data_IF_654159291993
#
_entry.id   IF_654159291993
#
_cell.length_a   1.000
_cell.length_b   1.000
_cell.length_c   1.000
_cell.angle_alpha   90.00
_cell.angle_beta   90.00
_cell.angle_gamma   90.00
#
_symmetry.space_group_name_H-M   'P 1'
#
loop_
_entity.id
_entity.type
_entity.pdbx_description
1 polymer ?
#
# COMPACT_ATOMS: atom_id res chain seq x y z
N UNK A 1 -6.88 54.90 -46.58
CA UNK A 1 -7.35 56.34 -45.47
C UNK A 1 -7.65 56.31 -44.45
N UNK A 2 -7.23 56.23 -43.20
CA UNK A 2 -7.59 56.45 -41.84
C UNK A 2 -9.26 56.05 -41.16
N UNK A 3 -8.96 55.33 -40.58
CA UNK A 3 -9.65 54.80 -39.15
C UNK A 3 -10.86 55.91 -38.81
N UNK A 4 -11.31 55.59 -37.86
CA UNK A 4 -11.96 56.02 -36.83
C UNK A 4 -12.59 55.43 -35.50
N UNK A 5 -11.94 55.57 -34.58
CA UNK A 5 -12.28 54.25 -33.09
C UNK A 5 -13.24 55.52 -32.70
N UNK A 6 -14.15 55.11 -31.95
CA UNK A 6 -15.04 55.08 -31.14
C UNK A 6 -14.94 54.76 -29.50
N UNK A 7 -14.30 55.52 -28.44
CA UNK A 7 -14.27 54.73 -27.15
C UNK A 7 -14.96 55.62 -26.44
N UNK A 8 -16.10 55.48 -25.87
CA UNK A 8 -16.66 56.48 -24.48
C UNK A 8 -16.79 55.78 -23.32
N UNK A 9 -16.26 55.92 -22.17
CA UNK A 9 -15.86 55.67 -20.87
C UNK A 9 -16.56 57.25 -19.96
N UNK A 10 -17.94 56.71 -19.14
CA UNK A 10 -18.25 57.16 -17.95
C UNK A 10 -19.21 56.17 -17.27
N UNK A 11 -18.99 56.13 -16.02
CA UNK A 11 -18.63 56.15 -14.92
C UNK A 11 -19.35 56.09 -13.98
N UNK A 12 -18.50 55.47 -12.52
CA UNK A 12 -19.03 54.78 -11.77
C UNK A 12 -20.18 55.76 -11.09
N UNK A 13 -21.22 55.01 -10.13
CA UNK A 13 -22.04 54.92 -8.93
C UNK A 13 -22.25 54.28 -8.39
N UNK A 14 -22.51 54.40 -6.77
CA UNK A 14 -22.72 53.24 -5.78
C UNK A 14 -23.76 53.27 -5.28
N UNK A 15 -24.97 52.17 -5.15
CA UNK A 15 -25.11 51.67 -3.82
C UNK A 15 -26.25 52.09 -3.11
N UNK A 16 -27.15 51.38 -2.65
CA UNK A 16 -28.17 49.99 -2.51
C UNK A 16 -29.38 50.66 -2.17
N UNK A 17 -30.35 49.15 -2.38
CA UNK A 17 -31.76 49.35 -1.39
C UNK A 17 -32.43 47.65 -1.57
N UNK A 18 -32.21 47.08 -0.58
CA UNK A 18 -33.52 46.84 -0.09
C UNK A 18 -34.22 45.90 -0.45
N UNK A 19 -34.46 44.23 0.85
CA UNK A 19 -35.58 43.30 -0.04
C UNK A 19 -36.86 43.45 0.63
N UNK A 20 -37.89 43.37 0.26
CA UNK A 20 -39.13 43.35 0.56
C UNK A 20 -40.22 41.70 0.33
N UNK A 21 -40.22 41.57 1.86
CA UNK A 21 -40.91 40.41 1.80
C UNK A 21 -42.33 40.39 1.49
N UNK A 22 -43.06 39.18 0.98
CA UNK A 22 -44.38 38.68 0.35
C UNK A 22 -44.62 37.60 1.05
N UNK A 23 -45.90 38.32 2.16
CA UNK A 23 -46.34 37.36 3.09
C UNK A 23 -47.77 37.38 2.01
N UNK A 24 -48.24 36.00 2.14
CA UNK A 24 -49.20 35.09 1.47
C UNK A 24 -50.22 34.61 2.63
N UNK A 25 -51.74 34.92 2.79
CA UNK A 25 -52.42 34.69 3.39
C UNK A 25 -53.20 33.36 2.76
N UNK A 26 -53.73 32.63 3.72
CA UNK A 26 -54.75 31.54 3.67
C UNK A 26 -56.07 31.90 3.23
N UNK A 27 -56.57 31.36 2.41
CA UNK A 27 -58.18 31.20 2.64
C UNK A 27 -58.66 30.19 2.11
N UNK A 28 -59.17 28.70 2.60
CA UNK A 28 -60.02 27.72 1.96
C UNK A 28 -60.67 27.88 1.08
N UNK A 29 -60.99 27.11 0.05
CA UNK A 29 -62.14 26.52 -0.95
C UNK A 29 -62.43 25.36 -0.80
N UNK A 30 -63.58 24.69 -0.51
CA UNK A 30 -63.77 23.03 -0.74
C UNK A 30 -63.84 22.53 -2.00
N UNK A 31 -63.26 21.14 -1.56
CA UNK A 31 -63.73 20.16 -2.67
C UNK A 31 -63.88 19.15 -2.58
N UNK A 32 -65.34 18.39 -3.03
CA UNK A 32 -65.59 17.32 -2.94
C UNK A 32 -65.14 16.40 -4.24
N UNK A 33 -64.60 15.35 -4.09
CA UNK A 33 -64.76 14.32 -5.12
C UNK A 33 -63.80 12.96 -4.59
N UNK A 34 -64.90 12.22 -4.28
CA UNK A 34 -64.35 10.90 -4.09
C UNK A 34 -63.26 9.96 -5.06
N UNK A 35 -61.93 9.33 -4.49
CA UNK A 35 -61.90 8.08 -5.02
C UNK A 35 -60.84 7.49 -4.46
N UNK A 36 -60.56 6.52 -3.60
CA UNK A 36 -60.02 4.89 -3.51
C UNK A 36 -58.80 5.57 -2.83
N UNK A 37 -58.54 5.30 -1.56
CA UNK A 37 -57.50 4.25 -1.25
C UNK A 37 -57.30 3.01 -1.52
N UNK A 38 -56.30 3.42 -2.55
CA UNK A 38 -54.97 2.30 -2.27
C UNK A 38 -53.82 2.18 -1.68
N UNK A 39 -53.41 1.50 -0.41
CA UNK A 39 -52.08 1.51 -0.09
C UNK A 39 -50.97 0.51 -1.02
N UNK A 40 -49.77 0.77 -1.10
CA UNK A 40 -49.28 0.05 -2.23
C UNK A 40 -48.48 -0.45 -0.73
N UNK A 41 -48.53 -1.60 -0.67
CA UNK A 41 -48.07 -2.88 -0.02
C UNK A 41 -46.36 -2.64 -0.45
N UNK A 42 -45.79 -2.79 0.65
CA UNK A 42 -44.21 -3.92 1.06
C UNK A 42 -44.36 -4.33 -0.42
N UNK A 43 -43.31 -4.64 -1.06
CA UNK A 43 -42.40 -5.13 -2.12
C UNK A 43 -41.00 -5.61 -1.37
N UNK A 44 -40.68 -6.55 -0.95
CA UNK A 44 -39.67 -6.88 -0.21
C UNK A 44 -39.07 -7.89 -1.45
N UNK A 45 -38.54 -6.88 -2.20
CA UNK A 45 -37.54 -7.71 -3.03
C UNK A 45 -36.17 -8.25 -2.25
N UNK A 46 -36.43 -9.57 -2.61
CA UNK A 46 -35.32 -10.28 -1.99
C UNK A 46 -34.47 -10.45 -3.40
N UNK A 47 -33.15 -9.74 -3.15
CA UNK A 47 -32.46 -9.44 -4.31
C UNK A 47 -31.53 -11.16 -4.00
N UNK A 48 -31.82 -12.18 -4.42
CA UNK A 48 -31.48 -13.40 -4.67
C UNK A 48 -29.98 -13.14 -5.31
N UNK A 49 -28.80 -14.09 -4.13
CA UNK A 49 -27.67 -13.60 -4.64
C UNK A 49 -27.74 -14.36 -5.62
N UNK A 50 -27.12 -13.97 -6.97
CA UNK A 50 -26.38 -14.48 -8.40
C UNK A 50 -25.12 -15.22 -7.68
N UNK A 51 -25.23 -16.28 -8.22
CA UNK A 51 -23.79 -17.25 -7.60
C UNK A 51 -23.23 -16.86 -8.91
N UNK A 52 -22.10 -16.54 -9.17
CA UNK A 52 -21.17 -16.24 -9.79
C UNK A 52 -21.12 -16.54 -11.26
N UNK A 53 -21.43 -16.75 -12.15
CA UNK A 53 -20.76 -17.72 -13.78
C UNK A 53 -19.40 -17.12 -13.97
N UNK A 54 -18.70 -17.89 -13.19
CA UNK A 54 -17.15 -17.76 -13.37
C UNK A 54 -17.06 -17.97 -14.51
N UNK A 55 -16.24 -17.68 -16.10
CA UNK A 55 -15.98 -18.31 -17.09
C UNK A 55 -15.23 -19.36 -16.93
N UNK A 56 -15.17 -20.92 -17.70
CA UNK A 56 -14.49 -22.18 -17.18
C UNK A 56 -12.94 -22.11 -17.09
N UNK A 57 -12.39 -21.71 -15.88
CA UNK A 57 -10.80 -21.16 -15.62
C UNK A 57 -10.00 -22.29 -17.08
N UNK A 58 -9.74 -21.59 -17.61
CA UNK A 58 -8.79 -22.34 -18.62
C UNK A 58 -7.45 -21.64 -18.77
N UNK A 59 -6.09 -21.99 -17.99
CA UNK A 59 -4.75 -21.02 -18.08
C UNK A 59 -4.41 -21.14 -16.52
N UNK A 60 -3.38 -20.57 -16.76
CA UNK A 60 -2.27 -20.10 -15.61
C UNK A 60 -2.86 -18.72 -15.08
N UNK A 61 -2.22 -18.49 -13.85
CA UNK A 61 -2.74 -16.85 -13.59
C UNK A 61 -0.71 -16.62 -12.89
N UNK A 62 -0.27 -15.76 -13.39
CA UNK A 62 0.88 -15.07 -12.50
C UNK A 62 0.74 -13.89 -11.73
N UNK A 63 1.36 -13.76 -10.74
CA UNK A 63 1.42 -12.56 -9.65
C UNK A 63 2.69 -12.15 -9.46
N UNK A 64 2.84 -10.89 -10.33
CA UNK A 64 4.46 -10.35 -9.77
C UNK A 64 4.45 -9.09 -8.79
N UNK A 65 5.02 -9.28 -7.85
CA UNK A 65 5.53 -8.47 -6.82
C UNK A 65 6.49 -7.85 -7.06
N UNK A 66 6.54 -6.71 -7.92
CA UNK A 66 8.21 -5.78 -9.02
C UNK A 66 8.68 -5.23 -7.75
N UNK A 67 9.69 -5.91 -7.94
CA UNK A 67 10.40 -4.80 -6.82
C UNK A 67 11.40 -3.76 -7.54
N UNK A 68 10.72 -2.79 -6.80
CA UNK A 68 10.81 -1.08 -7.51
C UNK A 68 10.90 -0.27 -6.00
N UNK A 69 11.71 -1.37 -5.14
CA UNK A 69 12.17 -1.08 -3.93
C UNK A 69 11.51 -0.34 -3.08
N UNK A 70 11.43 1.17 -2.43
CA UNK A 70 10.23 1.30 -1.51
C UNK A 70 8.89 1.93 -2.21
N UNK A 71 8.48 1.02 -2.13
CA UNK A 71 6.69 1.13 -2.49
C UNK A 71 6.19 -0.47 -3.35
N UNK A 72 5.20 0.03 -3.38
CA UNK A 72 4.59 -0.97 -4.29
C UNK A 72 4.39 -1.12 -6.03
N UNK A 73 4.25 -2.31 -6.62
CA UNK A 73 3.97 -2.61 -8.15
C UNK A 73 3.53 -3.77 -8.13
N UNK A 74 2.34 -4.23 -8.15
CA UNK A 74 1.93 -5.58 -8.92
C UNK A 74 0.81 -5.69 -9.93
N UNK A 75 1.63 -7.01 -10.05
CA UNK A 75 1.15 -6.84 -11.73
C UNK A 75 0.37 -8.42 -11.53
N UNK A 76 -0.92 -8.29 -12.24
CA UNK A 76 -1.57 -10.03 -12.35
C UNK A 76 -1.81 -9.94 -13.57
N UNK A 77 -1.18 -11.08 -14.23
CA UNK A 77 -1.81 -11.84 -14.93
C UNK A 77 -2.14 -12.83 -15.50
N UNK A 78 -3.63 -13.30 -16.37
CA UNK A 78 -4.49 -14.24 -16.04
C UNK A 78 -4.91 -14.46 -17.52
N UNK A 79 -5.60 -15.62 -18.05
CA UNK A 79 -5.67 -16.11 -19.68
C UNK A 79 -6.59 -14.79 -20.37
N UNK A 80 -7.25 -14.15 -19.78
CA UNK A 80 -7.65 -12.88 -20.31
C UNK A 80 -8.03 -11.95 -19.41
N UNK A 81 -6.81 -11.51 -18.59
CA UNK A 81 -7.07 -10.13 -17.88
C UNK A 81 -5.32 -10.24 -17.72
N UNK A 82 -5.16 -8.02 -17.74
CA UNK A 82 -4.30 -7.85 -17.42
C UNK A 82 -4.47 -6.61 -16.20
N UNK A 83 -3.93 -6.87 -14.79
CA UNK A 83 -3.91 -5.73 -14.09
C UNK A 83 -2.51 -5.59 -12.87
N UNK A 84 -2.75 -4.19 -13.31
CA UNK A 84 -1.86 -3.52 -12.52
C UNK A 84 -2.34 -2.52 -11.30
N UNK A 85 -1.47 -2.96 -10.02
CA UNK A 85 -2.48 -2.41 -8.31
C UNK A 85 -0.88 -1.76 -8.03
N UNK A 86 -0.74 -0.66 -8.18
CA UNK A 86 0.47 0.57 -7.99
C UNK A 86 1.48 0.38 -9.30
N UNK A 87 2.59 1.19 -8.58
CA UNK A 87 3.41 1.42 -9.65
C UNK A 87 4.91 2.09 -9.49
N UNK A 88 4.69 1.70 -7.99
CA UNK A 88 5.83 2.26 -7.40
C UNK A 88 6.72 3.61 -7.47
N UNK A 89 7.22 3.72 -6.89
CA UNK A 89 8.31 5.34 -6.75
C UNK A 89 8.44 6.36 -7.83
N UNK A 90 8.19 7.54 -7.89
CA UNK A 90 8.10 8.79 -8.98
C UNK A 90 9.43 8.78 -9.42
N UNK A 91 10.59 8.83 -8.45
CA UNK A 91 12.08 8.86 -8.92
C UNK A 91 12.81 7.74 -9.89
N UNK A 92 11.85 6.81 -9.84
CA UNK A 92 12.22 5.41 -10.49
C UNK A 92 11.81 5.68 -11.97
N UNK A 93 12.06 4.23 -12.88
CA UNK A 93 11.72 4.04 -14.00
C UNK A 93 11.75 2.90 -14.60
N UNK A 94 11.12 2.16 -13.48
CA UNK A 94 11.89 0.01 -13.70
C UNK A 94 10.51 -0.38 -13.87
N UNK A 95 9.15 0.41 -13.70
CA UNK A 95 7.79 -0.49 -13.67
C UNK A 95 7.72 -0.83 -15.49
N UNK A 96 7.30 0.01 -15.93
CA UNK A 96 7.70 -0.19 -17.72
C UNK A 96 8.23 -0.92 -18.32
N UNK A 97 9.66 -0.83 -17.99
CA UNK A 97 11.16 -1.94 -18.23
C UNK A 97 10.43 -3.21 -17.91
N UNK A 98 10.11 -3.54 -16.57
CA UNK A 98 9.92 -4.63 -16.39
C UNK A 98 8.54 -5.43 -16.94
N UNK A 99 7.47 -4.79 -17.22
CA UNK A 99 6.20 -4.68 -18.02
C UNK A 99 6.59 -5.23 -19.46
N UNK A 100 7.52 -4.60 -20.34
CA UNK A 100 7.62 -5.00 -21.13
C UNK A 100 8.31 -6.51 -21.53
N UNK A 101 8.99 -6.77 -20.06
CA UNK A 101 10.52 -7.94 -20.14
C UNK A 101 9.17 -8.86 -20.19
N UNK A 102 7.86 -8.83 -19.27
CA UNK A 102 7.43 -10.30 -19.20
C UNK A 102 6.24 -10.58 -20.39
N UNK A 103 6.12 -9.20 -21.52
CA UNK A 103 5.23 -9.69 -22.41
C UNK A 103 3.86 -9.10 -22.17
N UNK A 104 4.11 -8.12 -21.02
CA UNK A 104 2.94 -7.20 -21.15
C UNK A 104 2.87 -6.42 -22.57
N UNK A 105 1.38 -6.56 -23.15
CA UNK A 105 0.99 -5.44 -24.33
C UNK A 105 -0.20 -4.46 -23.98
N UNK A 106 -1.23 -4.79 -22.84
CA UNK A 106 -2.27 -3.98 -22.66
C UNK A 106 -2.60 -4.22 -21.13
N UNK A 107 -2.95 -3.32 -20.49
CA UNK A 107 -3.55 -3.18 -19.01
C UNK A 107 -5.56 -3.06 -19.71
N UNK A 108 -6.11 -4.58 -18.60
CA UNK A 108 -7.47 -4.01 -18.76
C UNK A 108 -7.70 -3.23 -17.68
N UNK A 109 -6.86 -3.11 -16.30
CA UNK A 109 -7.26 -2.27 -15.43
C UNK A 109 -5.68 -1.92 -14.57
N UNK A 110 -6.27 -0.48 -14.53
CA UNK A 110 -4.52 0.04 -13.63
C UNK A 110 -5.53 0.87 -12.21
N UNK A 111 -4.81 0.05 -11.22
CA UNK A 111 -5.22 0.63 -10.17
C UNK A 111 -4.29 1.43 -9.30
N UNK A 112 -4.48 2.65 -8.67
CA UNK A 112 -3.72 3.47 -7.74
C UNK A 112 -4.52 3.70 -6.05
N UNK A 113 -4.11 3.03 -5.04
CA UNK A 113 -4.69 2.44 -4.23
C UNK A 113 -4.42 3.54 -3.40
N UNK A 114 -3.98 4.64 -3.70
CA UNK A 114 -4.00 5.85 -2.96
C UNK A 114 -2.76 6.55 -3.05
N UNK A 115 -2.42 8.27 -3.39
CA UNK A 115 -1.75 8.97 -3.93
C UNK A 115 -0.51 9.54 -3.46
N UNK A 116 0.28 8.66 -2.39
CA UNK A 116 1.20 8.80 -2.45
C UNK A 116 2.57 8.39 -3.58
N UNK A 117 3.39 9.06 -3.40
CA UNK A 117 4.02 8.48 -4.18
C UNK A 117 5.46 7.56 -4.56
N UNK A 118 4.80 6.44 -3.54
CA UNK A 118 5.48 5.12 -3.75
C UNK A 118 5.33 4.46 -4.16
N UNK A 119 3.02 4.86 -4.25
CA UNK A 119 2.03 3.72 -4.98
C UNK A 119 2.38 4.01 -6.46
N UNK A 120 1.81 5.72 -6.84
CA UNK A 120 1.28 6.41 -7.85
C UNK A 120 2.20 6.69 -8.86
N UNK A 121 3.42 6.24 -8.70
CA UNK A 121 4.60 7.40 -8.99
C UNK A 121 5.01 7.46 -10.35
N UNK A 122 4.64 6.09 -10.98
CA UNK A 122 4.94 5.66 -12.67
C UNK A 122 3.88 5.66 -13.01
N UNK A 123 2.97 5.96 -13.14
CA UNK A 123 1.26 5.45 -13.87
C UNK A 123 1.32 6.77 -14.21
N UNK A 124 1.88 7.74 -14.63
CA UNK A 124 1.87 8.55 -15.99
C UNK A 124 2.86 7.72 -16.97
N UNK A 125 3.81 7.38 -16.68
CA UNK A 125 4.78 6.30 -17.54
C UNK A 125 4.21 4.97 -17.88
N UNK A 126 3.31 4.51 -17.12
CA UNK A 126 2.30 2.91 -17.54
C UNK A 126 1.20 3.76 -18.58
N UNK A 127 0.30 4.54 -18.52
CA UNK A 127 -0.25 5.35 -19.40
C UNK A 127 0.11 5.50 -20.53
N UNK A 128 1.02 6.21 -20.46
CA UNK A 128 2.08 6.43 -21.82
C UNK A 128 2.99 5.56 -22.58
N UNK A 129 2.98 4.73 -21.83
CA UNK A 129 3.68 3.17 -22.66
C UNK A 129 3.04 2.37 -22.90
N UNK A 130 1.30 1.78 -22.31
CA UNK A 130 0.40 1.11 -22.57
C UNK A 130 -0.45 1.41 -22.98
N UNK A 131 -1.69 1.19 -23.78
CA UNK A 131 -3.23 1.00 -23.99
C UNK A 131 -3.57 0.30 -22.39
N UNK A 132 -3.94 0.97 -21.36
CA UNK A 132 -4.75 1.41 -20.55
C UNK A 132 -6.33 1.18 -20.59
N UNK A 133 -7.20 0.30 -20.43
CA UNK A 133 -8.76 0.59 -20.81
C UNK A 133 -9.30 1.42 -19.21
N UNK A 134 -9.00 1.04 -18.09
CA UNK A 134 -9.50 1.41 -17.26
C UNK A 134 -8.70 1.98 -15.97
N UNK A 135 -9.44 3.06 -15.30
CA UNK A 135 -7.95 3.56 -14.02
C UNK A 135 -9.07 3.49 -12.95
N UNK A 136 -8.53 2.79 -11.95
CA UNK A 136 -8.97 2.97 -10.52
C UNK A 136 -8.35 3.99 -9.57
N UNK A 137 -9.12 4.39 -9.11
CA UNK A 137 -8.09 5.77 -7.61
C UNK A 137 -9.19 5.52 -6.70
N UNK A 138 -8.43 5.90 -5.62
CA UNK A 138 -9.54 5.74 -4.09
C UNK A 138 -10.60 7.09 -4.25
N UNK A 139 -9.98 8.25 -5.34
CA UNK A 139 -11.06 9.38 -5.03
C UNK A 139 -10.54 10.40 -4.00
N UNK A 140 -9.72 10.38 -3.19
CA UNK A 140 -8.83 11.31 -2.28
C UNK A 140 -8.35 12.09 -2.86
N UNK A 141 -8.77 13.56 -3.26
CA UNK A 141 -7.42 14.73 -4.02
C UNK A 141 -6.58 14.75 -3.46
N UNK A 142 -5.18 14.86 -3.89
CA UNK A 142 -3.97 15.41 -3.44
C UNK A 142 -3.00 16.45 -4.49
N UNK A 143 -2.37 17.30 -3.73
CA UNK A 143 -2.15 18.52 -4.51
C UNK A 143 -0.45 18.01 -4.90
N UNK A 144 0.00 17.07 -5.24
CA UNK A 144 1.53 16.77 -5.12
C UNK A 144 1.41 16.53 -6.62
N UNK A 145 2.67 16.98 -7.39
CA UNK A 145 3.03 16.74 -8.70
C UNK A 145 2.61 15.21 -9.28
N UNK A 146 3.09 14.59 -8.60
CA UNK A 146 2.85 13.02 -8.94
C UNK A 146 1.57 12.84 -9.41
N UNK A 147 0.53 13.30 -8.09
CA UNK A 147 -0.87 13.14 -8.25
C UNK A 147 -1.42 13.88 -9.58
N UNK A 148 -0.72 15.11 -9.67
CA UNK A 148 -1.30 16.23 -11.15
C UNK A 148 -0.70 15.32 -12.54
N UNK A 149 0.45 14.79 -12.23
CA UNK A 149 1.10 14.04 -13.80
C UNK A 149 -0.04 12.71 -13.52
N UNK A 150 -0.42 12.10 -12.75
CA UNK A 150 -0.79 11.04 -13.17
C UNK A 150 -2.71 11.23 -13.67
N UNK A 151 -3.12 12.13 -13.19
CA UNK A 151 -4.96 12.58 -13.61
C UNK A 151 -4.83 13.33 -15.06
N UNK A 152 -3.36 14.00 -15.41
CA UNK A 152 -3.22 14.40 -16.85
C UNK A 152 -3.23 13.44 -17.51
N UNK A 153 -2.31 12.78 -17.24
CA UNK A 153 -1.98 11.16 -18.26
C UNK A 153 -3.48 10.42 -18.48
N UNK A 154 -4.36 10.36 -17.09
CA UNK A 154 -5.62 9.61 -17.30
C UNK A 154 -6.51 10.65 -18.41
N UNK A 155 -6.45 12.04 -18.65
CA UNK A 155 -6.78 12.70 -19.35
C UNK A 155 -6.43 12.76 -20.59
N UNK A 156 -4.68 12.86 -21.05
CA UNK A 156 -5.03 13.35 -22.28
C UNK A 156 -4.77 11.47 -23.24
N UNK A 157 -5.12 10.38 -22.16
CA UNK A 157 -5.24 9.41 -22.66
C UNK A 157 -6.60 8.70 -22.88
N UNK A 158 -7.62 9.95 -22.67
CA UNK A 158 -8.61 9.05 -22.38
C UNK A 158 -9.46 7.77 -21.87
N UNK A 159 -8.97 7.51 -20.98
CA UNK A 159 -9.12 6.07 -20.06
C UNK A 159 -10.09 6.28 -19.13
N UNK A 160 -11.10 5.57 -18.86
CA UNK A 160 -11.92 5.27 -17.98
C UNK A 160 -11.63 4.71 -16.65
N UNK A 161 -12.31 6.30 -15.61
CA UNK A 161 -12.37 6.34 -14.27
C UNK A 161 -13.28 5.84 -13.59
N UNK A 162 -12.59 5.07 -12.24
CA UNK A 162 -13.72 4.91 -11.59
C UNK A 162 -13.49 4.68 -10.27
N UNK A 163 -13.99 5.32 -9.03
CA UNK A 163 -13.34 5.22 -7.56
C UNK A 163 -14.26 4.21 -7.06
N UNK A 164 -13.50 2.60 -6.82
CA UNK A 164 -14.53 1.74 -6.46
C UNK A 164 -14.86 2.16 -4.75
N UNK A 165 -15.70 1.50 -4.08
CA UNK A 165 -16.49 1.21 -2.71
C UNK A 165 -16.15 0.20 -2.31
N UNK A 166 -16.10 -0.10 -0.63
CA UNK A 166 -16.17 -1.42 -0.21
C UNK A 166 -17.82 -1.97 -0.48
N UNK A 167 -17.80 -3.18 -1.03
CA UNK A 167 -19.23 -3.73 -1.41
C UNK A 167 -19.55 -4.22 -2.69
N UNK A 168 -18.70 -3.18 -3.05
CA UNK A 168 -18.22 -3.72 -4.83
C UNK A 168 -17.81 -4.61 -5.34
N UNK A 169 -18.10 -5.38 -6.09
CA UNK A 169 -17.55 -6.39 -7.10
C UNK A 169 -17.44 -6.26 -8.86
N UNK A 170 -16.44 -6.80 -9.40
CA UNK A 170 -15.91 -6.72 -10.80
C UNK A 170 -15.63 -7.96 -11.47
N UNK A 171 -15.45 -8.39 -12.49
CA UNK A 171 -15.26 -9.18 -13.31
C UNK A 171 -14.49 -8.44 -14.36
N UNK A 172 -12.82 -8.62 -14.49
CA UNK A 172 -12.05 -9.14 -15.15
C UNK A 172 -12.13 -10.10 -15.98
N UNK A 173 -12.17 -10.27 -16.94
CA UNK A 173 -12.22 -11.24 -17.72
C UNK A 173 -12.22 -13.17 -16.52
N UNK A 174 -11.61 -13.64 -16.01
CA UNK A 174 -11.90 -14.55 -15.70
C UNK A 174 -11.35 -14.26 -13.50
N UNK A 175 -10.46 -13.16 -13.33
CA UNK A 175 -10.39 -12.05 -12.28
C UNK A 175 -11.42 -11.99 -11.25
N UNK A 176 -12.14 -11.87 -10.50
CA UNK A 176 -13.00 -11.92 -9.35
C UNK A 176 -12.53 -10.64 -8.51
N UNK A 177 -12.54 -9.58 -8.57
CA UNK A 177 -12.27 -8.10 -7.76
C UNK A 177 -13.15 -8.04 -6.45
N UNK A 178 -13.23 -8.21 -5.35
CA UNK A 178 -13.97 -7.62 -4.56
C UNK A 178 -13.18 -6.21 -3.83
N UNK A 179 -13.78 -5.15 -3.55
CA UNK A 179 -13.62 -4.23 -2.61
C UNK A 179 -13.79 -4.23 -1.22
N UNK A 180 -12.94 -4.02 -0.53
CA UNK A 180 -13.10 -4.13 0.95
C UNK A 180 -13.00 -2.50 1.54
N UNK A 181 -12.15 -1.79 0.60
CA UNK A 181 -12.29 -0.18 1.56
C UNK A 181 -12.14 0.56 0.29
N UNK A 182 -12.48 2.19 0.30
CA UNK A 182 -12.79 2.28 1.24
C UNK A 182 -14.13 2.38 1.37
N UNK A 183 -14.72 2.51 2.30
CA UNK A 183 -16.69 2.78 2.40
C UNK A 183 -17.01 4.13 1.47
N UNK A 184 -16.01 5.39 2.43
CA UNK A 184 -16.53 6.65 1.58
C UNK A 184 -14.93 7.26 1.80
N UNK A 185 -14.98 8.63 1.33
CA UNK A 185 -13.76 8.94 1.40
C UNK A 185 -13.65 9.39 2.42
N UNK A 186 -12.43 8.90 3.13
CA UNK A 186 -11.56 9.73 4.25
C UNK A 186 -10.84 11.08 4.76
N UNK A 187 -10.12 11.28 3.48
CA UNK A 187 -8.76 12.72 3.79
C UNK A 187 -7.97 12.45 4.65
N UNK A 188 -7.68 10.97 4.86
CA UNK A 188 -6.81 10.49 5.25
C UNK A 188 -6.20 9.25 4.08
N UNK A 189 -4.98 9.17 3.20
CA UNK A 189 -4.73 8.64 1.98
C UNK A 189 -4.18 7.23 2.54
N UNK A 190 -4.11 7.02 3.36
CA UNK A 190 -3.50 5.72 4.25
C UNK A 190 -4.87 4.84 4.08
N UNK A 191 -5.99 5.19 4.92
CA UNK A 191 -7.02 4.98 5.79
C UNK A 191 -8.03 4.70 4.47
N UNK A 192 -7.79 5.68 3.44
CA UNK A 192 -8.71 5.94 2.40
C UNK A 192 -8.23 4.88 0.87
N UNK A 193 -6.83 4.03 1.52
CA UNK A 193 -6.26 3.36 0.22
C UNK A 193 -7.59 2.22 -0.36
N UNK A 194 -7.54 1.77 -1.52
CA UNK A 194 -8.25 0.74 -2.35
C UNK A 194 -7.78 -0.39 -1.61
N UNK A 195 -8.80 -0.94 -0.64
CA UNK A 195 -8.85 -2.25 -0.19
C UNK A 195 -9.25 -3.06 -1.32
N UNK A 196 -8.80 -4.69 -1.92
CA UNK A 196 -9.55 -5.20 -2.51
C UNK A 196 -9.05 -6.67 -2.36
N UNK A 197 -10.34 -7.69 -2.45
CA UNK A 197 -9.17 -9.48 -3.11
C UNK A 197 -9.51 -9.50 -3.92
N UNK A 198 -8.68 -9.92 -4.62
CA UNK A 198 -8.43 -9.94 -6.07
C UNK A 198 -8.89 -11.93 -5.96
N UNK A 199 -9.49 -12.58 -6.77
CA UNK A 199 -9.71 -14.13 -6.98
C UNK A 199 -9.62 -14.92 -8.65
N UNK A 200 -9.04 -15.49 -8.44
CA UNK A 200 -8.87 -16.44 -9.54
C UNK A 200 -8.96 -17.70 -9.13
N UNK A 201 -9.83 -18.31 -9.38
CA UNK A 201 -10.24 -19.97 -9.34
C UNK A 201 -10.62 -19.99 -7.47
N UNK A 202 -9.81 -20.85 -7.09
CA UNK A 202 -9.79 -20.83 -5.60
C UNK A 202 -8.61 -20.07 -4.44
N UNK A 203 -7.97 -19.37 -5.68
CA UNK A 203 -6.69 -18.60 -5.06
C UNK A 203 -6.99 -17.22 -5.36
N UNK A 204 -6.72 -16.91 -3.87
CA UNK A 204 -7.19 -15.34 -3.47
C UNK A 204 -6.51 -14.72 -2.48
N UNK A 205 -6.04 -13.16 -2.91
CA UNK A 205 -4.78 -12.65 -2.56
C UNK A 205 -5.90 -11.15 -2.09
N UNK A 206 -5.38 -10.80 -1.09
CA UNK A 206 -5.51 -9.28 -0.50
C UNK A 206 -4.80 -8.76 -0.36
N UNK A 207 -5.28 -7.24 -0.98
CA UNK A 207 -4.30 -6.11 -1.24
C UNK A 207 -5.13 -4.86 0.02
N UNK A 208 -4.21 -4.30 0.74
CA UNK A 208 -4.55 -3.07 1.80
C UNK A 208 -4.31 -1.79 1.07
N UNK A 209 -3.10 -1.80 -0.01
CA UNK A 209 -2.35 -0.83 0.33
C UNK A 209 -2.10 -0.51 1.44
N UNK A 210 -1.71 0.96 1.90
CA UNK A 210 -1.15 1.28 3.29
C UNK A 210 -2.35 1.75 4.59
N UNK A 211 -3.32 0.76 4.17
CA UNK A 211 -4.24 0.51 5.67
C UNK A 211 -3.89 0.32 6.52
N UNK A 212 -3.93 1.00 7.76
CA UNK A 212 -2.86 1.65 9.06
C UNK A 212 -4.25 0.05 10.19
N UNK A 213 -4.22 -0.13 11.06
CA UNK A 213 -4.98 -0.53 12.20
C UNK A 213 -6.00 -0.18 12.10
N UNK A 214 -6.38 1.18 12.10
CA UNK A 214 -7.98 2.12 11.99
C UNK A 214 -8.77 1.15 10.98
N UNK A 215 -8.26 1.21 9.82
CA UNK A 215 -9.11 0.70 9.14
C UNK A 215 -9.35 -1.16 8.50
N UNK A 216 -7.90 -1.49 9.34
CA UNK A 216 -7.91 -3.23 9.43
C UNK A 216 -9.13 -3.46 10.36
N UNK A 217 -9.23 -2.46 11.70
CA UNK A 217 -10.37 -2.92 12.59
C UNK A 217 -11.49 -2.28 12.07
N UNK A 218 -11.84 -2.03 10.87
CA UNK A 218 -13.01 -0.98 10.60
C UNK A 218 -13.34 -1.97 9.61
N UNK A 219 -12.64 -2.78 8.74
CA UNK A 219 -12.61 -3.48 8.07
C UNK A 219 -13.28 -4.88 8.62
N UNK A 220 -13.06 -5.67 9.66
CA UNK A 220 -13.31 -6.22 10.61
C UNK A 220 -14.64 -5.67 10.97
N UNK A 221 -14.85 -4.81 12.08
CA UNK A 221 -16.86 -4.26 12.16
C UNK A 221 -17.47 -4.20 11.03
N UNK A 222 -17.08 -4.15 9.77
CA UNK A 222 -18.01 -4.78 9.16
C UNK A 222 -18.28 -5.87 8.40
N UNK A 223 -17.24 -6.37 8.87
CA UNK A 223 -17.35 -8.07 7.97
C UNK A 223 -17.01 -8.53 6.41
N UNK A 224 -16.26 -7.31 6.59
CA UNK A 224 -15.49 -7.05 5.42
C UNK A 224 -15.40 -8.79 4.66
N UNK A 225 -15.33 -9.37 3.72
CA UNK A 225 -14.38 -10.59 3.19
C UNK A 225 -12.62 -10.54 2.75
N UNK A 226 -12.51 -10.55 4.18
CA UNK A 226 -11.25 -10.40 3.97
C UNK A 226 -10.00 -11.10 3.64
N UNK A 227 -10.82 -12.19 4.15
CA UNK A 227 -10.06 -13.65 3.96
C UNK A 227 -9.34 -13.96 2.46
N UNK A 228 -8.05 -14.70 2.48
CA UNK A 228 -7.37 -14.75 1.49
C UNK A 228 -6.30 -15.63 1.98
N UNK A 229 -5.62 -16.58 0.90
CA UNK A 229 -4.69 -17.87 0.88
C UNK A 229 -3.02 -16.99 0.87
N UNK A 230 -3.23 -15.48 -0.44
CA UNK A 230 -2.07 -14.56 0.04
C UNK A 230 -2.57 -13.29 0.48
N UNK A 231 -1.42 -12.45 1.19
CA UNK A 231 -1.88 -11.33 1.97
C UNK A 231 -0.57 -10.62 1.35
N UNK A 232 -0.38 -9.46 0.62
CA UNK A 232 0.45 -8.42 0.27
C UNK A 232 0.26 -7.56 1.99
N UNK A 233 1.34 -7.23 2.60
CA UNK A 233 1.48 -7.15 4.13
C UNK A 233 1.18 -5.26 4.08
N UNK A 234 -0.04 -4.71 4.11
CA UNK A 234 -0.39 -3.63 4.37
C UNK A 234 1.42 -2.46 5.06
N UNK A 235 1.40 -1.34 3.75
CA UNK A 235 2.10 -0.54 4.26
C UNK A 235 3.38 -1.01 4.51
N UNK A 236 3.65 -1.71 3.25
CA UNK A 236 4.75 -2.77 3.42
C UNK A 236 5.49 -3.22 4.49
N UNK A 237 4.79 -3.95 5.08
CA UNK A 237 4.77 -4.34 6.29
C UNK A 237 5.24 -3.45 7.46
N UNK A 238 4.86 -2.56 7.44
CA UNK A 238 4.65 -1.59 8.75
C UNK A 238 3.97 -1.89 9.97
N UNK A 239 4.25 -1.71 11.33
CA UNK A 239 3.96 -1.92 12.53
C UNK A 239 2.32 -1.01 12.70
N UNK A 240 2.84 0.25 11.63
CA UNK A 240 1.10 0.73 12.28
C UNK A 240 0.13 0.09 11.41
N UNK A 241 0.19 -1.15 10.14
CA UNK A 241 -0.66 -2.27 10.24
C UNK A 241 -0.31 -3.59 10.37
N UNK A 242 -1.18 -4.40 10.28
CA UNK A 242 -0.73 -5.55 10.16
C UNK A 242 -1.07 -6.63 11.30
N UNK A 243 -1.72 -5.80 12.11
CA UNK A 243 -2.67 -6.31 13.41
C UNK A 243 -3.22 -7.54 13.82
N UNK A 244 -2.80 -8.55 14.75
CA UNK A 244 -2.84 -9.39 15.27
C UNK A 244 -4.19 -10.33 14.61
N UNK A 245 -5.15 -9.70 15.09
CA UNK A 245 -6.51 -9.63 14.68
C UNK A 245 -6.93 -9.68 13.24
N UNK A 246 -6.23 -8.98 12.33
CA UNK A 246 -6.71 -8.56 11.47
C UNK A 246 -6.05 -10.26 10.26
N UNK A 247 -4.54 -9.94 10.84
CA UNK A 247 -4.10 -11.32 9.90
C UNK A 247 -4.72 -12.61 10.31
N UNK A 248 -5.31 -12.84 11.34
CA UNK A 248 -6.25 -14.19 12.27
C UNK A 248 -7.26 -14.06 11.30
N UNK A 249 -8.22 -13.01 10.73
CA UNK A 249 -8.87 -12.80 9.88
C UNK A 249 -9.15 -12.92 8.29
N UNK A 250 -7.52 -12.45 7.73
CA UNK A 250 -7.13 -13.21 6.58
C UNK A 250 -7.17 -13.99 6.47
N UNK A 251 -6.19 -15.12 7.38
CA UNK A 251 -5.78 -16.27 7.67
C UNK A 251 -5.01 -17.14 6.55
N UNK A 252 -3.97 -16.25 6.33
CA UNK A 252 -3.32 -16.38 4.56
C UNK A 252 -1.80 -17.45 5.42
N UNK A 253 -2.08 -18.05 4.29
CA UNK A 253 -0.73 -19.07 4.09
C UNK A 253 0.55 -18.66 3.53
N UNK A 254 0.72 -17.53 3.02
CA UNK A 254 1.89 -16.67 2.99
C UNK A 254 1.37 -15.59 2.69
N UNK A 255 2.53 -14.46 3.00
CA UNK A 255 2.43 -13.02 3.03
C UNK A 255 3.64 -12.51 2.70
N UNK A 256 3.37 -11.33 1.81
CA UNK A 256 4.10 -10.56 0.59
C UNK A 256 4.49 -9.29 1.45
N UNK A 257 5.98 -9.02 1.34
CA UNK A 257 6.07 -7.21 1.71
C UNK A 257 6.86 -7.05 0.39
N UNK A 258 6.51 -5.90 -0.32
CA UNK A 258 7.48 -4.69 -0.84
C UNK A 258 7.93 -3.87 -0.30
N UNK A 259 9.45 -4.17 0.33
CA UNK A 259 10.08 -2.87 0.51
C UNK A 259 11.53 -2.98 0.05
N UNK A 260 12.15 -1.49 -0.15
CA UNK A 260 13.62 -1.09 -0.61
C UNK A 260 14.78 -1.87 0.43
N UNK A 261 15.85 -1.91 0.05
CA UNK A 261 16.93 -2.53 0.97
C UNK A 261 17.56 -1.28 2.00
N UNK A 262 17.30 0.24 1.49
CA UNK A 262 17.53 1.38 2.27
C UNK A 262 16.89 2.37 2.67
N UNK A 263 15.36 1.16 3.04
CA UNK A 263 14.57 2.54 3.34
C UNK A 263 14.41 3.17 4.59
N UNK A 264 14.42 4.45 4.70
CA UNK A 264 14.80 4.84 6.00
C UNK A 264 13.30 4.59 6.79
N UNK A 265 12.58 4.10 6.63
CA UNK A 265 10.92 4.06 7.41
C UNK A 265 11.48 2.52 8.20
N UNK A 266 12.27 1.87 7.83
CA UNK A 266 12.75 0.54 8.45
C UNK A 266 11.53 -0.66 8.32
N UNK A 267 11.14 -0.22 7.07
CA UNK A 267 10.01 -1.28 6.46
C UNK A 267 10.67 -2.86 5.88
N UNK A 268 10.54 -3.79 6.29
CA UNK A 268 9.21 -4.21 7.20
C UNK A 268 9.28 -4.01 8.65
N UNK A 269 9.04 -3.83 9.52
CA UNK A 269 9.03 -3.77 10.62
C UNK A 269 9.29 -4.99 11.46
N UNK A 270 10.58 -5.51 12.49
CA UNK A 270 10.75 -6.30 12.85
C UNK A 270 9.48 -7.03 13.91
N UNK A 271 8.75 -6.05 14.25
CA UNK A 271 7.34 -6.66 15.22
C UNK A 271 6.27 -7.59 14.62
N UNK A 272 6.45 -6.96 13.11
CA UNK A 272 5.33 -7.81 11.82
C UNK A 272 6.19 -8.90 11.81
N UNK A 273 7.31 -8.66 11.43
CA UNK A 273 8.02 -10.36 11.03
C UNK A 273 7.75 -11.05 11.94
N UNK A 274 8.24 -10.77 13.47
CA UNK A 274 8.32 -11.86 14.43
C UNK A 274 6.73 -12.11 14.93
N UNK A 275 5.88 -11.46 14.43
CA UNK A 275 4.41 -11.74 14.57
C UNK A 275 4.12 -12.65 13.88
N UNK A 276 4.21 -12.75 12.49
CA UNK A 276 3.72 -13.44 11.58
C UNK A 276 4.47 -14.87 11.61
N UNK A 277 6.09 -14.51 12.12
CA UNK A 277 6.73 -16.36 12.93
C UNK A 277 5.94 -16.69 14.21
N UNK A 278 5.52 -16.32 14.99
CA UNK A 278 4.89 -17.29 16.18
C UNK A 278 3.43 -17.06 15.37
N UNK A 279 2.75 -16.92 14.43
CA UNK A 279 1.66 -17.56 13.98
C UNK A 279 2.36 -18.63 12.56
N UNK A 280 3.64 -19.14 12.75
CA UNK A 280 3.94 -19.53 11.71
C UNK A 280 3.30 -19.26 10.49
N UNK A 281 3.24 -18.40 10.00
CA UNK A 281 2.59 -17.27 8.52
C UNK A 281 4.12 -17.13 8.11
N UNK A 282 4.61 -17.71 6.66
CA UNK A 282 5.65 -17.44 5.69
C UNK A 282 5.08 -16.12 5.45
N UNK A 283 6.89 -15.47 5.23
CA UNK A 283 7.06 -14.16 4.71
C UNK A 283 7.88 -14.50 3.61
N UNK A 284 7.57 -13.33 2.45
CA UNK A 284 8.79 -13.17 1.66
C UNK A 284 8.84 -11.68 1.10
N UNK A 285 9.73 -11.08 1.00
CA UNK A 285 10.22 -9.79 0.53
C UNK A 285 10.99 -9.64 -0.59
N UNK A 286 10.54 -8.55 -1.21
CA UNK A 286 11.46 -7.92 -2.47
C UNK A 286 13.14 -7.55 -1.82
N UNK A 287 12.74 -6.75 -1.13
CA UNK A 287 14.51 -6.87 -0.87
C UNK A 287 15.30 -7.89 -0.60
N UNK A 288 14.97 -9.34 0.03
CA UNK A 288 15.97 -9.98 -0.53
C UNK A 288 15.93 -11.13 -1.15
N UNK A 289 14.31 -10.94 -2.82
CA UNK A 289 14.48 -12.01 -3.23
C UNK A 289 14.00 -11.28 -4.52
N UNK A 290 14.65 -9.81 -4.48
CA UNK A 290 13.79 -9.22 -5.71
C UNK A 290 12.55 -9.08 -6.22
N UNK A 291 11.99 -8.95 -7.44
CA UNK A 291 10.72 -9.15 -8.14
C UNK A 291 9.95 -10.79 -7.78
N UNK A 292 9.38 -10.96 -6.92
CA UNK A 292 8.45 -12.34 -6.29
C UNK A 292 7.54 -12.66 -7.33
N UNK A 293 7.27 -13.67 -7.89
CA UNK A 293 6.10 -14.08 -8.37
C UNK A 293 5.72 -15.32 -7.82
N UNK A 294 4.40 -15.40 -7.78
CA UNK A 294 3.66 -16.20 -7.51
C UNK A 294 2.62 -16.85 -8.76
N UNK A 295 2.99 -18.02 -8.77
CA UNK A 295 2.26 -19.00 -10.23
C UNK A 295 0.82 -19.43 -9.57
N UNK A 296 -0.25 -19.78 -10.16
CA UNK A 296 -1.54 -20.36 -10.20
C UNK A 296 -2.16 -21.13 -11.39
N UNK A 297 -2.48 -21.86 -11.07
CA UNK A 297 -3.57 -22.74 -12.11
C UNK A 297 -4.67 -23.08 -11.47
N UNK A 298 -5.69 -22.02 -10.66
CA UNK A 298 -7.00 -21.56 -10.07
C UNK A 298 -6.97 -22.69 -8.86
N UNK A 299 -6.55 -23.32 -8.50
CA UNK A 299 -6.39 -24.33 -7.19
C UNK A 299 -5.83 -24.36 -6.66
N UNK A 300 -4.46 -24.43 -7.23
CA UNK A 300 -3.44 -24.35 -6.36
C UNK A 300 -2.18 -23.12 -6.92
N UNK A 301 -1.21 -22.84 -5.82
CA UNK A 301 -0.04 -22.08 -6.31
C UNK A 301 1.11 -22.14 -5.51
N UNK A 302 2.64 -21.81 -6.65
CA UNK A 302 3.63 -22.13 -5.91
C UNK A 302 4.21 -20.45 -5.79
N UNK A 303 5.41 -20.05 -4.82
CA UNK A 303 6.19 -18.98 -4.53
C UNK A 303 7.23 -19.42 -5.36
N UNK A 304 7.62 -18.17 -6.05
CA UNK A 304 9.16 -18.08 -6.94
C UNK A 304 9.85 -17.89 -5.51
N UNK A 305 10.36 -17.86 -4.98
CA UNK A 305 10.91 -16.99 -3.69
C UNK A 305 11.69 -17.14 -2.52
N UNK A 306 12.64 -17.04 -1.93
CA UNK A 306 13.09 -17.43 -0.67
C UNK A 306 12.15 -17.05 0.20
N UNK A 307 11.84 -17.75 1.31
CA UNK A 307 11.50 -17.44 3.07
C UNK A 307 12.48 -16.83 3.35
N UNK A 308 12.31 -15.55 3.84
CA UNK A 308 12.29 -14.40 5.00
C UNK A 308 12.16 -15.45 5.93
N UNK A 309 13.70 -16.16 6.65
CA UNK A 309 13.41 -16.60 7.47
C UNK A 309 14.35 -16.07 8.98
N UNK A 310 13.71 -15.79 9.75
CA UNK A 310 14.28 -15.28 11.02
C UNK A 310 15.49 -16.36 11.62
N UNK A 311 15.40 -17.18 10.81
CA UNK A 311 17.46 -18.02 11.57
C UNK A 311 18.36 -17.55 11.36
N UNK A 312 18.17 -16.75 10.21
CA UNK A 312 20.53 -16.07 9.88
C UNK A 312 20.35 -15.01 11.58
N UNK A 313 19.50 -14.41 12.04
CA UNK A 313 19.96 -13.56 13.46
C UNK A 313 19.84 -14.81 14.36
N UNK A 314 18.76 -15.72 14.47
CA UNK A 314 18.53 -16.62 15.72
C UNK A 314 20.01 -17.75 15.94
N UNK A 315 20.39 -18.06 14.29
CA UNK A 315 22.05 -18.66 14.45
C UNK A 315 23.37 -17.64 14.95
N UNK A 316 23.20 -16.47 14.29
CA UNK A 316 23.65 -15.53 14.66
C UNK A 316 24.31 -15.27 16.33
N UNK A 317 22.95 -15.13 16.90
CA UNK A 317 23.08 -14.70 18.29
C UNK A 317 23.36 -16.43 19.25
N UNK A 318 22.97 -17.14 18.53
CA UNK A 318 23.82 -18.48 19.04
C UNK A 318 25.16 -18.71 19.06
N UNK A 319 25.60 -18.20 17.99
CA UNK A 319 26.91 -18.17 17.61
C UNK A 319 27.82 -16.65 18.48
N UNK A 320 27.56 -15.62 18.57
CA UNK A 320 27.76 -14.73 19.22
C UNK A 320 27.53 -15.48 21.21
N UNK A 321 26.92 -15.43 20.88
CA UNK A 321 26.47 -16.23 22.58
C UNK A 321 27.51 -17.69 23.38
N UNK A 322 28.27 -18.08 22.09
CA UNK A 322 29.53 -19.05 21.73
C UNK A 322 30.52 -18.54 22.21
N UNK A 323 30.87 -16.79 21.50
CA UNK A 323 32.30 -16.43 21.92
C UNK A 323 32.82 -16.28 23.35
N UNK A 324 33.63 -16.72 23.70
CA UNK A 324 33.80 -16.27 25.33
C UNK A 324 33.59 -14.98 25.60
N UNK A 325 33.27 -14.83 26.83
CA UNK A 325 32.98 -13.42 27.42
C UNK A 325 34.54 -12.66 27.44
N UNK A 326 34.55 -11.45 26.89
CA UNK A 326 35.98 -10.29 27.02
C UNK A 326 36.59 -10.86 28.89
N UNK A 327 37.87 -10.71 28.25
CA UNK A 327 38.26 -10.66 30.03
C UNK A 327 38.00 -9.75 30.84
N UNK A 328 37.54 -10.40 31.89
CA UNK A 328 36.87 -9.05 33.03
C UNK A 328 38.38 -7.75 33.33
N UNK A 329 37.53 -6.70 32.68
CA UNK A 329 38.01 -5.51 32.43
C UNK A 329 38.93 -5.43 30.62
N UNK A 330 38.13 -5.97 29.85
CA UNK A 330 38.25 -5.39 28.59
C UNK A 330 36.57 -5.20 27.62
N UNK A 331 36.97 -4.09 27.62
CA UNK A 331 35.93 -3.51 26.41
C UNK A 331 36.20 -4.00 25.07
N UNK A 332 34.56 -3.86 24.28
CA UNK A 332 34.98 -4.01 22.65
C UNK A 332 35.25 -2.29 22.42
N UNK A 333 36.81 -2.40 21.40
CA UNK A 333 36.60 -1.09 21.16
C UNK A 333 36.27 -1.29 19.88
N UNK A 334 35.87 0.15 19.25
CA UNK A 334 34.64 0.16 18.17
C UNK A 334 35.75 0.57 17.07
N UNK A 335 36.73 0.34 16.96
CA UNK A 335 37.76 1.41 16.08
C UNK A 335 38.66 -0.05 15.52
N UNK A 336 38.45 -1.12 16.56
CA UNK A 336 39.05 -2.41 16.36
C UNK A 336 38.48 -3.54 16.00
N UNK A 337 37.39 -3.87 16.74
CA UNK A 337 36.43 -5.12 17.12
C UNK A 337 35.89 -5.56 15.90
N UNK A 338 36.06 -7.34 15.34
CA UNK A 338 35.35 -7.63 14.52
C UNK A 338 34.28 -7.34 14.55
N UNK A 339 33.44 -7.57 13.17
CA UNK A 339 31.68 -7.47 12.85
C UNK A 339 31.15 -7.82 14.32
N UNK A 340 31.40 -9.26 14.38
CA UNK A 340 30.93 -10.11 15.13
C UNK A 340 30.77 -9.38 16.83
N UNK A 341 32.04 -9.07 16.96
CA UNK A 341 32.44 -8.50 18.78
C UNK A 341 31.53 -7.26 18.50
N UNK A 342 31.51 -6.46 17.73
CA UNK A 342 30.88 -4.95 17.63
C UNK A 342 29.21 -5.71 17.83
N UNK A 343 28.52 -7.06 17.55
CA UNK A 343 27.35 -7.25 17.75
C UNK A 343 26.69 -7.53 18.90
N UNK A 344 27.74 -7.34 20.38
CA UNK A 344 27.59 -7.99 21.11
C UNK A 344 27.15 -6.51 21.80
N UNK A 345 27.35 -5.63 21.59
CA UNK A 345 27.23 -3.85 22.09
C UNK A 345 25.19 -3.85 21.68
N UNK A 346 24.98 -3.53 22.63
CA UNK A 346 23.21 -3.51 23.12
C UNK A 346 23.34 -2.29 21.86
N UNK A 347 21.93 -2.75 20.65
CA UNK A 347 21.25 -1.88 19.83
C UNK A 347 22.19 -1.97 18.51
N UNK A 348 23.45 -2.92 18.68
CA UNK A 348 24.30 -3.20 17.32
C UNK A 348 23.78 -4.64 17.04
N UNK A 349 23.60 -4.32 15.55
CA UNK A 349 23.19 -5.34 15.27
C UNK A 349 23.96 -5.66 14.06
N UNK A 350 24.16 -6.49 13.24
CA UNK A 350 24.98 -6.72 12.11
C UNK A 350 24.88 -5.41 11.24
N UNK A 351 23.98 -4.75 10.86
CA UNK A 351 24.37 -4.03 9.48
C UNK A 351 24.50 -2.59 10.17
N UNK A 352 24.50 -1.88 11.98
CA UNK A 352 25.03 -1.05 12.69
C UNK A 352 26.44 -1.92 12.81
N UNK A 353 27.15 -2.50 12.98
CA UNK A 353 28.34 -3.52 13.09
C UNK A 353 28.72 -3.14 11.77
N UNK A 354 28.64 -3.05 10.60
CA UNK A 354 29.17 -2.95 9.25
C UNK A 354 29.35 -1.13 9.01
N UNK A 355 28.06 -0.17 9.48
CA UNK A 355 28.06 0.74 9.71
C UNK A 355 29.19 1.54 10.72
N UNK A 356 29.65 0.76 11.45
CA UNK A 356 30.73 0.77 12.76
C UNK A 356 32.11 0.50 12.18
N UNK A 357 32.20 -0.23 11.54
CA UNK A 357 33.30 -0.58 10.53
C UNK A 357 33.50 0.48 9.77
N UNK A 358 32.39 1.16 8.43
CA UNK A 358 33.01 1.66 7.47
C UNK A 358 33.11 3.31 8.13
N UNK A 359 32.59 3.62 9.26
CA UNK A 359 32.79 4.80 9.88
C UNK A 359 34.19 5.50 10.21
N UNK A 360 34.56 4.15 10.30
CA UNK A 360 35.82 4.46 11.37
C UNK A 360 36.52 5.54 11.16
N UNK A 361 37.36 6.06 11.42
CA UNK A 361 38.06 6.27 13.54
C UNK A 361 36.77 6.73 14.16
N UNK A 362 36.23 6.50 15.34
CA UNK A 362 35.74 6.84 16.07
C UNK A 362 36.56 7.71 17.46
N UNK A 363 36.37 8.77 17.65
CA UNK A 363 37.24 9.70 18.80
C UNK A 363 36.36 9.58 19.99
N UNK A 364 35.36 9.21 20.03
CA UNK A 364 34.57 9.01 21.41
C UNK A 364 33.16 8.18 21.65
N UNK A 365 32.78 7.71 22.69
CA UNK A 365 31.60 6.83 21.77
C UNK A 365 29.80 7.76 22.01
N UNK A 366 30.17 9.27 22.07
CA UNK A 366 29.46 10.00 21.36
C UNK A 366 28.71 10.36 20.05
N UNK A 367 30.04 9.89 19.11
CA UNK A 367 30.36 9.58 17.77
C UNK A 367 29.32 8.72 17.33
N UNK A 368 29.18 7.84 18.27
CA UNK A 368 28.11 6.32 17.35
C UNK A 368 26.70 6.80 17.10
N UNK A 369 26.32 8.37 17.18
CA UNK A 369 25.42 8.91 16.46
C UNK A 369 25.25 9.33 15.34
N UNK A 370 26.43 9.21 14.72
CA UNK A 370 27.02 8.80 13.45
C UNK A 370 26.09 7.72 12.53
N UNK A 371 26.01 6.83 13.34
CA UNK A 371 25.25 5.04 12.69
C UNK A 371 24.06 5.55 12.65
N UNK A 372 23.37 4.76 11.52
CA UNK A 372 22.04 5.28 11.33
C UNK A 372 21.25 4.37 12.31
N UNK A 373 19.88 4.86 13.32
CA UNK A 373 19.13 4.41 14.26
C UNK A 373 20.68 4.42 15.39
N UNK A 374 20.90 4.95 15.92
CA UNK A 374 21.87 5.26 17.16
C UNK A 374 21.06 6.50 17.64
N UNK A 375 20.26 7.03 18.40
CA UNK A 375 19.54 8.06 18.98
C UNK A 375 20.06 8.33 19.71
N UNK A 376 20.06 9.34 20.45
CA UNK A 376 20.20 9.65 22.18
C UNK A 376 19.76 8.66 23.19
N UNK A 377 18.48 7.97 22.87
CA UNK A 377 18.00 6.74 23.77
C UNK A 377 19.11 5.64 23.89
N UNK A 378 19.24 5.19 22.43
CA UNK A 378 20.01 4.08 21.75
C UNK A 378 21.59 4.59 22.70
N UNK A 379 22.34 5.62 22.54
CA UNK A 379 23.45 5.72 22.98
C UNK A 379 23.37 5.86 24.66
N UNK A 380 22.42 6.18 25.26
CA UNK A 380 22.42 6.09 26.68
C UNK A 380 22.42 4.92 27.23
N UNK A 381 21.61 3.87 26.31
CA UNK A 381 21.22 2.70 26.83
C UNK A 381 23.21 2.00 26.52
N UNK A 382 24.06 2.25 25.28
CA UNK A 382 25.02 1.53 24.74
C UNK A 382 25.97 1.75 26.32
N UNK A 383 25.84 3.35 26.67
CA UNK A 383 26.64 3.51 27.13
C UNK A 383 26.25 3.14 29.21
N UNK A 384 25.13 2.79 29.22
CA UNK A 384 24.52 2.20 30.55
C UNK A 384 25.60 0.68 30.66
N UNK A 385 25.60 -0.34 29.35
CA UNK A 385 25.89 -1.17 29.04
C UNK A 385 27.76 -1.23 29.37
N UNK A 386 28.13 -0.42 28.84
CA UNK A 386 30.17 -0.31 29.15
C UNK A 386 30.43 -0.94 28.68
N UNK A 387 30.16 -1.95 27.51
CA UNK A 387 30.53 -2.64 26.71
C UNK A 387 31.82 -2.18 25.67
N UNK A 388 30.82 -0.82 25.40
CA UNK A 388 32.02 -0.41 24.49
C UNK A 388 32.91 0.40 24.67
N UNK A 389 33.82 0.54 23.96
CA UNK A 389 34.89 1.84 24.10
C UNK A 389 35.86 2.11 22.94
N UNK A 390 36.52 3.66 22.91
CA UNK A 390 37.24 3.64 21.74
C UNK A 390 38.71 4.01 22.64
N UNK A 391 39.82 3.12 22.03
CA UNK A 391 40.84 2.51 22.66
C UNK A 391 41.91 3.96 21.64
#
# INVERSE_FOLDING_TARGET
MTIFLCVALVGCNSQPNEVEEVKVETKETTNDAEQDQETPKSENETKQAIDPIVEPINGAAEIHFIDVGQGDATLLVGPNFTVLIDAGRHDRNDVVPYLKSVGVWEIDLLVGTHPHADHIGQMDKVLEAFPVKEVWMSGDPHTSRTFEHVLNAILDHDVDYYEPRAGEQFEIGSLLLKIVNPVKLSGDFHEGSIGLVATFGEVSILFTGDAEKQTEEAMLARKEPVQAQIFQLGHHGSSTSNIEKFLNAVSPEVTIYSAGADNSYGHPHREVIDRLGKMNIPVYGTVENGTIVITTDGSSYAVLASEVTNGKEEQAKKEVEKLPSPPVGTCIDVNTASLQELQRITHVGEERARQLVELRPFHNIDELTRINGIGAGRLKDIKAEGLACVN
#
